data_IF_208242877943
#
_entry.id   IF_208242877943
#
_cell.length_a   1.000
_cell.length_b   1.000
_cell.length_c   1.000
_cell.angle_alpha   90.00
_cell.angle_beta   90.00
_cell.angle_gamma   90.00
#
_symmetry.space_group_name_H-M   'P 1'
#
loop_
_entity.id
_entity.type
_entity.pdbx_description
1 polymer ?
#
# COMPACT_ATOMS: atom_id res chain seq x y z
N UNK A 1 -29.11 9.46 25.40
CA UNK A 1 -27.82 8.44 25.13
C UNK A 1 -28.97 7.46 24.61
N UNK A 2 -28.75 7.25 23.26
CA UNK A 2 -29.32 5.84 22.36
C UNK A 2 -28.68 5.25 22.42
N UNK A 3 -28.76 4.35 22.89
CA UNK A 3 -28.27 2.53 22.92
C UNK A 3 -28.65 2.10 21.42
N UNK A 4 -27.95 2.72 20.49
CA UNK A 4 -28.05 1.64 18.90
C UNK A 4 -27.70 0.27 18.93
N UNK A 5 -28.43 -0.38 18.63
CA UNK A 5 -27.92 -1.86 18.95
C UNK A 5 -26.89 -1.91 17.95
N UNK A 6 -25.67 -2.49 18.70
CA UNK A 6 -24.31 -2.89 17.81
C UNK A 6 -25.19 -4.08 16.55
N UNK A 7 -24.39 -3.69 15.86
CA UNK A 7 -24.88 -3.96 14.43
C UNK A 7 -24.56 -5.76 14.13
N UNK A 8 -24.98 -7.28 14.03
CA UNK A 8 -24.66 -8.04 14.67
C UNK A 8 -23.48 -8.62 13.83
N UNK A 9 -22.37 -9.86 14.05
CA UNK A 9 -20.99 -10.26 13.55
C UNK A 9 -21.42 -10.51 12.21
N UNK A 10 -22.72 -11.13 11.95
CA UNK A 10 -23.21 -11.26 10.28
C UNK A 10 -23.19 -9.64 9.82
N UNK A 11 -24.19 -9.38 10.06
CA UNK A 11 -23.90 -7.60 9.04
C UNK A 11 -22.57 -6.76 9.38
N UNK A 12 -21.74 -6.81 10.33
CA UNK A 12 -20.60 -6.19 10.17
C UNK A 12 -19.50 -7.07 9.10
N UNK A 13 -19.72 -8.63 8.98
CA UNK A 13 -18.94 -9.18 7.99
C UNK A 13 -19.77 -9.07 6.15
N UNK A 14 -20.93 -9.09 6.45
CA UNK A 14 -21.57 -8.78 5.31
C UNK A 14 -21.34 -7.18 4.84
N UNK A 15 -21.53 -6.27 5.42
CA UNK A 15 -20.95 -4.89 5.11
C UNK A 15 -19.42 -4.87 4.65
N UNK A 16 -18.92 -5.76 5.35
CA UNK A 16 -17.07 -5.24 5.16
C UNK A 16 -16.41 -6.16 3.75
N UNK A 17 -17.30 -7.24 3.88
CA UNK A 17 -16.42 -8.13 2.93
C UNK A 17 -17.52 -8.92 1.85
N UNK A 18 -18.94 -8.42 1.82
CA UNK A 18 -19.84 -9.01 0.68
C UNK A 18 -20.23 -7.74 -0.30
N UNK A 19 -20.15 -6.03 0.40
CA UNK A 19 -20.68 -5.17 -0.34
C UNK A 19 -19.56 -5.01 -0.96
N UNK A 20 -19.78 -4.45 -2.54
CA UNK A 20 -18.56 -3.45 -3.34
C UNK A 20 -18.54 -2.40 -2.47
N UNK A 21 -17.52 -1.80 -1.95
CA UNK A 21 -17.11 -0.51 -1.26
C UNK A 21 -15.65 0.13 -2.16
N UNK A 22 -16.36 1.13 -2.75
CA UNK A 22 -15.64 2.02 -3.49
C UNK A 22 -14.52 2.29 -2.57
N UNK A 23 -13.07 1.82 -2.33
CA UNK A 23 -12.01 2.30 -1.67
C UNK A 23 -11.84 3.95 -1.95
N UNK A 24 -11.56 4.13 -3.12
CA UNK A 24 -10.75 5.49 -3.46
C UNK A 24 -12.10 6.73 -2.50
N UNK A 25 -13.04 6.13 -2.52
CA UNK A 25 -14.24 7.11 -2.14
C UNK A 25 -14.49 7.09 -0.71
N UNK A 26 -14.37 6.07 -0.10
CA UNK A 26 -13.94 5.92 1.47
C UNK A 26 -12.91 6.94 1.97
N UNK A 27 -11.75 6.25 1.42
CA UNK A 27 -10.63 7.21 1.60
C UNK A 27 -11.08 8.77 1.63
N UNK A 28 -11.07 9.17 0.41
CA UNK A 28 -11.11 10.57 0.22
C UNK A 28 -11.96 11.07 1.57
N UNK A 29 -13.51 10.75 1.67
CA UNK A 29 -14.36 10.77 2.99
C UNK A 29 -13.53 11.11 4.17
N UNK A 30 -12.57 9.96 4.21
CA UNK A 30 -11.96 9.66 5.64
C UNK A 30 -11.33 10.97 5.47
N UNK A 31 -10.48 11.25 5.15
CA UNK A 31 -9.12 12.84 4.32
C UNK A 31 -10.31 13.71 4.70
N UNK A 32 -11.08 14.25 4.08
CA UNK A 32 -12.12 14.90 3.96
C UNK A 32 -12.45 15.39 5.70
N UNK A 33 -13.07 14.56 6.33
CA UNK A 33 -13.38 14.64 7.70
C UNK A 33 -11.88 14.89 8.79
N UNK A 34 -10.98 14.22 8.47
CA UNK A 34 -9.58 14.57 9.32
C UNK A 34 -9.30 16.03 8.79
N UNK A 35 -9.47 16.40 7.44
CA UNK A 35 -8.63 17.82 7.41
C UNK A 35 -10.09 18.96 8.00
N UNK A 36 -11.33 18.52 8.26
CA UNK A 36 -12.31 19.33 8.98
C UNK A 36 -11.71 19.54 10.41
N UNK A 37 -11.15 18.57 10.72
CA UNK A 37 -10.95 18.39 12.46
C UNK A 37 -9.21 19.05 13.00
N UNK A 38 -8.59 19.17 11.73
CA UNK A 38 -7.43 20.07 11.62
C UNK A 38 -7.91 21.72 11.40
N UNK A 39 -8.49 21.55 10.88
CA UNK A 39 -8.66 23.25 10.28
C UNK A 39 -9.30 24.08 11.85
N UNK A 40 -8.01 25.55 11.77
CA UNK A 40 -7.91 26.52 12.64
C UNK A 40 -6.97 25.90 14.11
N UNK A 41 -6.11 24.71 14.00
CA UNK A 41 -5.40 24.04 14.94
C UNK A 41 -3.79 24.43 14.70
N UNK A 42 -3.40 25.46 14.30
CA UNK A 42 -2.21 25.30 14.09
C UNK A 42 -1.67 24.82 12.60
N UNK A 43 -0.12 24.82 12.93
CA UNK A 43 0.68 23.82 12.04
C UNK A 43 0.75 22.57 12.30
N UNK A 44 0.40 21.83 11.24
CA UNK A 44 0.61 20.05 10.92
C UNK A 44 1.60 20.21 9.77
N UNK A 45 1.59 18.97 9.98
CA UNK A 45 2.94 17.92 9.17
C UNK A 45 2.50 16.71 8.43
N UNK A 46 2.18 16.88 7.28
CA UNK A 46 1.74 15.24 6.81
C UNK A 46 3.65 14.38 6.33
N UNK A 47 3.32 13.16 7.09
CA UNK A 47 4.24 12.72 7.07
C UNK A 47 4.34 11.37 5.99
N UNK A 48 5.11 10.63 4.88
CA UNK A 48 4.97 9.96 4.29
C UNK A 48 6.14 8.84 4.39
N UNK A 49 5.83 7.80 4.90
CA UNK A 49 6.52 6.90 5.10
C UNK A 49 6.70 5.03 4.47
N UNK A 50 7.14 4.27 4.72
CA UNK A 50 6.84 3.15 3.99
C UNK A 50 6.69 2.07 5.51
N UNK A 51 6.00 0.99 5.88
CA UNK A 51 6.55 -0.20 6.80
C UNK A 51 5.89 -1.39 6.34
N UNK A 52 6.47 -2.57 7.33
CA UNK A 52 5.85 -3.74 6.84
C UNK A 52 5.29 -4.74 7.63
N UNK A 53 4.40 -5.17 6.99
CA UNK A 53 3.33 -6.09 7.92
C UNK A 53 3.64 -7.04 7.55
N UNK A 54 4.29 -7.58 8.84
CA UNK A 54 4.80 -9.58 9.16
C UNK A 54 3.28 -10.19 8.72
N UNK A 55 3.48 -11.31 8.11
CA UNK A 55 2.34 -11.97 8.11
C UNK A 55 3.12 -13.93 8.30
N UNK A 56 3.54 -14.20 9.46
CA UNK A 56 3.45 -15.61 9.91
C UNK A 56 2.68 -17.02 9.41
N UNK A 57 1.16 -16.86 8.95
CA UNK A 57 0.71 -17.71 8.72
C UNK A 57 -0.39 -16.84 7.09
N UNK A 58 -1.00 -17.74 6.71
CA UNK A 58 -1.74 -17.29 5.39
C UNK A 58 -0.86 -17.75 4.10
N UNK A 59 -1.82 -18.55 3.08
CA UNK A 59 -0.93 -18.45 1.65
C UNK A 59 -1.06 -17.39 0.81
N UNK A 60 -2.47 -16.75 0.58
CA UNK A 60 -2.79 -16.02 -0.32
C UNK A 60 -3.32 -14.45 -0.04
N UNK A 61 -2.29 -14.04 1.00
CA UNK A 61 -2.94 -12.77 1.56
C UNK A 61 -2.18 -11.75 0.22
N UNK A 62 -2.88 -11.02 -0.12
CA UNK A 62 -2.57 -9.72 -1.21
C UNK A 62 -1.64 -9.01 -0.88
N UNK A 63 -0.61 -8.91 -1.93
CA UNK A 63 0.54 -8.23 -1.63
C UNK A 63 1.80 -8.68 -0.32
N UNK A 64 1.52 -10.02 -0.29
CA UNK A 64 2.72 -10.76 0.40
C UNK A 64 3.90 -11.35 -0.45
N UNK A 65 5.02 -10.58 -0.07
CA UNK A 65 6.30 -11.36 -0.33
C UNK A 65 7.43 -11.50 0.53
N UNK A 66 7.95 -13.22 0.32
CA UNK A 66 9.03 -13.72 0.93
C UNK A 66 10.45 -12.62 0.70
N UNK A 67 10.97 -11.90 1.26
CA UNK A 67 12.08 -11.08 1.27
C UNK A 67 12.96 -11.05 2.57
N UNK A 68 14.33 -10.58 2.06
CA UNK A 68 15.16 -10.15 3.65
C UNK A 68 14.27 -8.93 4.02
N UNK A 69 14.38 -8.87 5.45
CA UNK A 69 13.75 -8.07 6.11
C UNK A 69 15.15 -7.52 7.15
N UNK A 70 15.44 -6.47 6.87
CA UNK A 70 16.75 -5.47 7.43
C UNK A 70 16.57 -5.11 8.82
N UNK A 71 14.86 -4.51 8.93
CA UNK A 71 14.96 -4.27 10.31
C UNK A 71 15.12 -5.66 11.82
N UNK A 72 14.65 -6.91 11.12
CA UNK A 72 14.21 -8.57 11.53
C UNK A 72 15.59 -8.93 11.46
N UNK A 73 16.48 -8.65 10.37
CA UNK A 73 17.43 -9.38 9.74
C UNK A 73 17.14 -10.40 9.01
N UNK A 74 16.22 -11.27 8.89
CA UNK A 74 15.65 -12.24 8.49
C UNK A 74 15.08 -12.36 7.35
N UNK A 75 15.06 -13.41 6.61
CA UNK A 75 13.79 -13.47 5.70
C UNK A 75 12.80 -14.03 6.10
N UNK A 76 11.61 -13.04 5.70
CA UNK A 76 9.88 -12.75 6.57
C UNK A 76 9.57 -13.02 5.37
N UNK A 77 7.67 -13.01 5.74
CA UNK A 77 6.96 -12.81 4.89
C UNK A 77 6.08 -11.63 5.26
N UNK A 78 6.11 -10.57 3.97
CA UNK A 78 5.06 -9.03 4.55
C UNK A 78 4.70 -9.07 3.57
N UNK A 79 3.93 -7.95 3.99
CA UNK A 79 3.22 -6.75 3.13
C UNK A 79 4.32 -5.15 3.37
N UNK A 80 4.54 -5.10 2.31
CA UNK A 80 5.06 -3.53 2.47
C UNK A 80 3.91 -2.27 2.05
N UNK A 81 3.94 -1.68 3.30
CA UNK A 81 2.41 -0.75 2.93
C UNK A 81 3.01 0.63 2.96
N UNK A 82 3.30 1.27 2.24
CA UNK A 82 3.33 2.71 2.28
C UNK A 82 2.16 3.55 2.54
N UNK A 83 2.41 4.56 3.78
CA UNK A 83 1.37 5.23 4.35
C UNK A 83 1.61 7.00 4.27
N UNK A 84 0.68 7.81 4.71
CA UNK A 84 0.36 9.32 5.34
C UNK A 84 -0.12 9.07 6.54
N UNK A 85 0.49 10.18 7.02
CA UNK A 85 -0.23 10.52 8.50
C UNK A 85 0.12 12.22 8.55
N UNK A 86 -0.81 12.72 8.95
CA UNK A 86 -1.07 13.91 9.48
C UNK A 86 -0.92 14.02 10.88
N UNK A 87 -0.33 14.64 11.49
CA UNK A 87 0.31 15.36 12.41
C UNK A 87 0.08 16.77 13.06
N UNK A 88 -0.16 16.84 14.44
CA UNK A 88 -0.25 18.24 15.06
C UNK A 88 0.59 18.01 16.66
N UNK A 89 0.83 19.09 17.67
CA UNK A 89 1.36 19.07 18.76
C UNK A 89 0.28 18.17 19.63
N UNK A 90 -0.55 17.74 19.41
CA UNK A 90 -1.84 17.10 20.07
C UNK A 90 -2.38 15.37 19.95
N UNK A 91 -2.34 15.60 18.32
CA UNK A 91 -2.95 14.28 17.66
C UNK A 91 -1.97 13.96 16.35
N UNK A 92 -2.15 12.45 15.69
CA UNK A 92 -1.58 12.03 14.69
C UNK A 92 -3.23 11.61 14.07
N UNK A 93 -3.44 11.67 12.50
CA UNK A 93 -4.47 10.48 12.39
C UNK A 93 -3.90 10.01 10.58
N UNK A 94 -4.39 8.86 10.57
CA UNK A 94 -3.90 8.39 9.09
C UNK A 94 -4.61 8.82 7.99
N UNK A 95 -4.09 8.96 6.51
CA UNK A 95 -4.69 9.57 5.78
C UNK A 95 -4.78 8.76 4.78
N UNK A 96 -3.77 8.15 4.27
CA UNK A 96 -3.75 7.05 3.35
C UNK A 96 -2.66 5.68 3.75
N UNK A 97 -2.98 4.40 3.28
CA UNK A 97 -2.12 3.09 3.30
C UNK A 97 -2.23 2.35 1.96
N UNK A 98 -1.50 2.14 1.38
CA UNK A 98 -1.43 1.62 0.10
C UNK A 98 -0.49 0.41 0.32
N UNK A 99 -0.89 -0.84 -0.20
CA UNK A 99 0.12 -1.86 -0.15
C UNK A 99 0.80 -2.40 -1.60
N UNK A 100 2.12 -2.15 -1.93
CA UNK A 100 3.19 -2.16 -2.05
C UNK A 100 2.54 -3.99 -3.07
N UNK A 101 2.08 -3.80 -4.69
CA UNK A 101 1.69 -5.29 -5.07
C UNK A 101 3.58 -5.59 -5.29
N UNK A 102 3.08 -7.01 -5.84
CA UNK A 102 4.57 -7.76 -5.96
C UNK A 102 5.57 -7.42 -7.67
N UNK A 103 6.33 -7.84 -7.61
CA UNK A 103 7.20 -7.01 -8.60
C UNK A 103 7.53 -8.74 -10.21
N UNK A 104 7.59 -8.98 -9.38
CA UNK A 104 7.68 -10.48 -10.05
C UNK A 104 8.69 -10.32 -11.26
N UNK A 105 9.57 -9.61 -11.04
CA UNK A 105 10.99 -9.69 -11.83
C UNK A 105 11.91 -10.93 -11.84
N UNK A 106 11.76 -11.37 -10.30
CA UNK A 106 12.81 -12.83 -10.37
C UNK A 106 12.23 -14.05 -11.49
N UNK A 107 11.11 -13.89 -11.01
CA UNK A 107 10.29 -15.23 -11.98
C UNK A 107 10.28 -14.45 -13.33
N UNK A 108 10.30 -13.42 -13.55
CA UNK A 108 10.39 -13.51 -15.03
C UNK A 108 11.52 -13.56 -15.80
N UNK A 109 12.73 -13.27 -15.06
CA UNK A 109 14.13 -13.33 -15.23
C UNK A 109 14.39 -14.78 -15.41
N UNK A 110 13.71 -15.76 -14.15
CA UNK A 110 14.02 -16.96 -14.60
C UNK A 110 13.18 -17.43 -16.10
N UNK A 111 12.14 -17.54 -16.35
CA UNK A 111 11.68 -17.48 -17.77
C UNK A 111 12.50 -17.25 -18.57
N UNK A 112 13.22 -15.79 -18.42
CA UNK A 112 13.65 -15.75 -19.90
C UNK A 112 15.06 -15.81 -19.95
N UNK A 113 15.69 -16.81 -18.81
CA UNK A 113 16.95 -17.06 -18.59
C UNK A 113 16.76 -18.50 -19.37
N UNK A 114 16.07 -19.56 -18.81
CA UNK A 114 15.56 -20.27 -19.32
C UNK A 114 14.90 -20.77 -20.85
N UNK A 115 14.53 -19.37 -21.51
CA UNK A 115 14.58 -18.99 -23.00
C UNK A 115 15.69 -18.95 -23.67
N UNK A 116 16.33 -18.09 -23.07
CA UNK A 116 17.81 -18.09 -23.98
C UNK A 116 18.80 -19.15 -23.54
N UNK A 117 18.56 -19.88 -22.67
CA UNK A 117 19.03 -20.77 -22.61
C UNK A 117 18.49 -22.27 -23.63
N UNK A 118 17.87 -22.13 -24.44
CA UNK A 118 17.01 -23.24 -25.56
C UNK A 118 16.98 -24.32 -24.77
N UNK A 119 16.35 -24.33 -22.85
CA UNK A 119 15.93 -25.19 -22.45
C UNK A 119 14.41 -25.22 -22.14
N UNK A 120 13.37 -25.79 -23.26
CA UNK A 120 11.90 -25.50 -23.78
C UNK A 120 11.35 -26.32 -22.50
N UNK A 121 12.03 -27.40 -21.51
CA UNK A 121 11.11 -28.18 -20.30
C UNK A 121 11.51 -26.93 -18.92
N UNK A 122 12.55 -26.66 -19.24
CA UNK A 122 12.53 -25.11 -17.77
C UNK A 122 11.57 -23.73 -18.21
N UNK A 123 11.72 -23.86 -19.53
CA UNK A 123 10.87 -22.09 -19.98
C UNK A 123 9.32 -22.84 -19.70
N UNK A 124 9.18 -23.94 -20.05
CA UNK A 124 8.00 -24.28 -19.58
C UNK A 124 7.66 -24.18 -18.13
N UNK A 125 8.23 -24.90 -18.04
CA UNK A 125 8.29 -24.96 -16.09
C UNK A 125 8.09 -23.69 -15.17
N UNK A 126 8.93 -22.47 -16.11
CA UNK A 126 8.79 -21.01 -15.31
C UNK A 126 8.02 -20.28 -15.92
N UNK A 127 7.08 -20.28 -17.41
CA UNK A 127 6.22 -19.68 -17.51
C UNK A 127 4.56 -20.48 -16.96
N UNK A 128 4.42 -22.05 -16.69
CA UNK A 128 3.66 -22.27 -15.68
C UNK A 128 3.59 -21.79 -14.73
N UNK A 129 4.76 -21.42 -13.59
CA UNK A 129 4.95 -20.83 -12.55
C UNK A 129 4.05 -19.60 -12.53
N UNK A 130 4.66 -18.71 -13.25
CA UNK A 130 3.95 -17.01 -13.95
C UNK A 130 2.17 -17.52 -13.85
N UNK A 131 1.84 -18.16 -14.56
CA UNK A 131 0.48 -18.29 -14.75
C UNK A 131 -0.32 -18.71 -13.64
N UNK A 132 0.20 -19.66 -12.75
CA UNK A 132 -0.15 -20.17 -11.61
C UNK A 132 -0.12 -19.18 -10.50
N UNK A 133 0.61 -17.94 -10.33
CA UNK A 133 0.55 -16.60 -9.11
C UNK A 133 -0.99 -15.88 -9.50
N UNK A 134 -1.31 -16.18 -8.10
CA UNK A 134 -2.55 -15.33 -8.05
C UNK A 134 -2.44 -13.84 -8.45
N UNK A 135 -3.64 -13.65 -9.68
CA UNK A 135 -3.36 -11.97 -9.64
C UNK A 135 -2.16 -11.67 -10.65
N UNK A 136 -1.59 -12.42 -11.12
CA UNK A 136 -0.43 -12.54 -11.94
C UNK A 136 -0.39 -10.91 -12.31
N UNK A 137 -0.91 -10.97 -13.87
CA UNK A 137 -1.29 -9.79 -14.88
C UNK A 137 -1.56 -8.61 -14.36
N UNK A 138 -2.71 -8.69 -13.04
CA UNK A 138 -3.18 -7.42 -12.34
C UNK A 138 -2.45 -6.69 -11.55
N UNK A 139 -1.43 -7.76 -10.43
CA UNK A 139 -0.68 -7.31 -10.03
C UNK A 139 0.80 -6.55 -10.35
N UNK A 140 1.11 -7.18 -11.80
CA UNK A 140 2.27 -6.93 -13.00
C UNK A 140 1.86 -5.70 -13.74
N UNK A 141 0.72 -5.63 -13.60
CA UNK A 141 0.41 -4.18 -14.81
C UNK A 141 0.18 -2.92 -13.08
N UNK A 142 -0.09 -3.18 -11.80
CA UNK A 142 -0.46 -2.24 -11.04
C UNK A 142 0.66 -1.90 -10.16
N UNK A 143 2.16 -2.80 -10.60
CA UNK A 143 3.23 -2.60 -9.85
C UNK A 143 3.72 -1.07 -9.92
N UNK A 144 4.02 -1.04 -8.70
CA UNK A 144 4.69 0.67 -8.62
C UNK A 144 5.87 0.23 -8.13
N UNK A 145 6.92 1.22 -7.75
CA UNK A 145 8.10 0.92 -7.14
C UNK A 145 7.39 1.92 -5.53
N UNK A 146 8.05 1.65 -4.39
CA UNK A 146 7.82 2.11 -3.24
C UNK A 146 7.40 3.66 -3.06
N UNK A 147 8.49 4.54 -3.71
CA UNK A 147 8.89 5.83 -3.80
C UNK A 147 7.56 6.35 -5.09
N UNK A 148 7.04 5.63 -6.01
CA UNK A 148 6.20 6.00 -6.90
C UNK A 148 4.79 6.20 -6.31
N UNK A 149 4.70 5.11 -5.10
CA UNK A 149 3.15 4.93 -4.53
C UNK A 149 3.67 6.40 -3.77
N UNK A 150 4.21 6.60 -3.22
CA UNK A 150 4.27 7.70 -2.14
C UNK A 150 4.29 8.75 -2.89
N UNK A 151 4.85 9.19 -4.22
CA UNK A 151 4.46 10.26 -4.89
C UNK A 151 3.23 10.18 -5.80
N UNK A 152 2.29 9.15 -5.68
CA UNK A 152 0.76 9.09 -6.15
C UNK A 152 -0.10 9.71 -4.93
N UNK A 153 0.46 9.24 -3.68
CA UNK A 153 -0.57 9.88 -2.34
C UNK A 153 -0.26 11.14 -2.31
N UNK A 154 1.17 11.83 -2.20
CA UNK A 154 1.41 13.11 -2.42
C UNK A 154 0.31 13.64 -3.13
N UNK A 155 0.60 13.55 -4.53
CA UNK A 155 -0.21 14.11 -5.61
C UNK A 155 -1.62 14.08 -5.02
N UNK A 156 -2.18 13.25 -4.91
CA UNK A 156 -3.80 13.19 -4.67
C UNK A 156 -4.18 14.20 -3.58
N UNK A 157 -3.11 13.89 -2.59
CA UNK A 157 -3.63 14.92 -1.28
C UNK A 157 -3.17 16.33 -1.72
N UNK A 158 -2.58 16.89 -2.54
CA UNK A 158 -2.52 17.71 -2.71
C UNK A 158 -3.78 18.21 -4.13
N UNK A 159 -3.90 17.51 -4.61
CA UNK A 159 -4.94 17.88 -5.97
C UNK A 159 -6.49 17.93 -5.04
N UNK A 160 -6.67 17.26 -3.89
CA UNK A 160 -7.97 17.32 -3.08
C UNK A 160 -7.69 18.85 -2.45
N UNK A 161 -6.59 19.05 -2.03
CA UNK A 161 -6.20 20.63 -1.39
C UNK A 161 -7.00 20.58 -0.24
N UNK A 162 -6.73 19.73 0.76
CA UNK A 162 -7.37 19.57 1.97
C UNK A 162 -6.92 20.06 3.01
N UNK A 163 -5.63 20.02 2.66
CA UNK A 163 -4.48 20.40 3.55
C UNK A 163 -3.51 21.29 3.49
N UNK A 164 -3.70 22.68 2.72
CA UNK A 164 -3.47 23.85 1.80
C UNK A 164 -2.00 23.99 2.64
N UNK A 165 -1.46 24.45 4.06
CA UNK A 165 -1.56 25.05 5.02
C UNK A 165 -0.11 23.59 5.58
N UNK A 166 -0.14 22.15 4.73
CA UNK A 166 0.74 21.20 5.34
C UNK A 166 2.36 21.27 4.86
N UNK A 167 3.04 20.95 5.88
CA UNK A 167 4.48 20.68 5.85
C UNK A 167 4.83 19.27 5.30
N UNK A 168 5.00 18.75 4.55
CA UNK A 168 5.21 17.53 4.19
C UNK A 168 7.34 17.13 4.90
N UNK A 169 6.87 15.76 5.34
CA UNK A 169 7.91 14.97 6.12
C UNK A 169 8.18 13.71 5.27
N UNK A 170 9.32 13.49 4.69
CA UNK A 170 9.77 12.33 4.57
C UNK A 170 11.04 11.55 5.11
N UNK A 171 11.14 10.39 4.75
CA UNK A 171 12.31 9.41 5.45
C UNK A 171 13.61 9.52 3.92
N UNK A 172 14.41 9.59 4.51
CA UNK A 172 15.74 9.82 3.49
C UNK A 172 15.19 8.37 2.37
N UNK A 173 14.91 7.32 2.91
CA UNK A 173 14.83 6.27 1.68
C UNK A 173 13.07 6.35 0.68
N UNK A 174 12.06 7.09 0.98
CA UNK A 174 11.17 8.04 0.19
C UNK A 174 11.20 9.35 -0.24
N UNK A 175 12.52 10.19 0.12
CA UNK A 175 12.54 11.22 -0.68
C UNK A 175 13.04 10.89 -2.12
N UNK A 176 12.70 11.41 -3.16
CA UNK A 176 12.89 11.52 -4.34
C UNK A 176 12.61 12.96 -5.24
N UNK A 177 13.72 13.04 -6.35
CA UNK A 177 13.46 14.40 -6.90
C UNK A 177 12.55 15.24 -7.31
N UNK A 178 11.20 14.00 -7.55
CA UNK A 178 9.91 14.76 -7.67
C UNK A 178 9.35 14.94 -6.36
N UNK A 179 9.42 14.38 -5.60
CA UNK A 179 8.52 15.23 -4.37
C UNK A 179 9.20 16.51 -3.66
N UNK A 180 10.80 17.26 -4.28
CA UNK A 180 11.09 18.01 -3.67
C UNK A 180 10.78 19.25 -4.46
N UNK A 181 10.50 19.31 -5.91
CA UNK A 181 9.86 20.23 -6.57
C UNK A 181 8.25 20.62 -6.36
#
# INVERSE_FOLDING_TARGET
VYDEPSPSRRAMHQAVFERGWDSDELIQSHRQQVSAEYQGQGRHVISVDWTFAHHDKGSCIYGVKKSYDYVENTMSRFQTVVTATVANASRVDGLEAAVQQPSFEAQEQAYLNATVAESYEQAKAAARRLVELLHYETNRKAYKKRTEIAVDIVKQIEDENQFPDAHYAFDNGVLTLELTR
#
